data_IF_143080035575
#
_entry.id   IF_143080035575
#
_cell.length_a   1.000
_cell.length_b   1.000
_cell.length_c   1.000
_cell.angle_alpha   90.00
_cell.angle_beta   90.00
_cell.angle_gamma   90.00
#
_symmetry.space_group_name_H-M   'P 1'
#
loop_
_entity.id
_entity.type
_entity.pdbx_description
1 polymer ?
#
# COMPACT_ATOMS: atom_id res chain seq x y z
N UNK A 1 4.16 -2.39 12.99
CA UNK A 1 4.49 -0.78 12.75
C UNK A 1 3.80 -0.06 11.68
N UNK A 2 2.84 -0.43 11.12
CA UNK A 2 2.75 0.37 9.71
C UNK A 2 1.23 1.26 9.92
N UNK A 3 0.88 0.49 10.83
CA UNK A 3 -0.93 1.27 10.89
C UNK A 3 -1.29 2.55 10.92
N UNK A 4 -0.59 3.36 11.71
CA UNK A 4 -0.68 4.86 11.87
C UNK A 4 -0.91 5.45 10.65
N UNK A 5 -0.10 5.06 9.65
CA UNK A 5 0.62 5.42 7.96
C UNK A 5 -0.37 5.17 7.41
N UNK A 6 -1.30 4.19 7.75
CA UNK A 6 -2.35 3.51 6.71
C UNK A 6 -3.99 4.31 6.96
N UNK A 7 -4.01 4.50 8.43
CA UNK A 7 -4.74 4.99 8.82
C UNK A 7 -4.85 6.78 8.66
N UNK A 8 -4.26 7.48 8.63
CA UNK A 8 -4.12 8.63 8.61
C UNK A 8 -4.77 8.97 6.91
N UNK A 9 -4.25 8.77 5.61
CA UNK A 9 -4.48 9.06 4.17
C UNK A 9 -6.26 8.49 4.14
N UNK A 10 -6.57 7.44 4.71
CA UNK A 10 -7.85 6.96 4.85
C UNK A 10 -8.88 7.88 5.89
N UNK A 11 -8.26 8.04 6.85
CA UNK A 11 -8.86 9.02 7.78
C UNK A 11 -9.32 10.64 6.86
N UNK A 12 -8.38 11.41 6.49
CA UNK A 12 -8.24 12.32 5.35
C UNK A 12 -9.27 12.20 4.21
N UNK A 13 -9.09 11.16 3.57
CA UNK A 13 -10.04 10.32 2.31
C UNK A 13 -11.73 10.26 2.58
N UNK A 14 -11.58 10.25 3.85
CA UNK A 14 -13.02 9.98 4.54
C UNK A 14 -13.88 11.51 5.11
N UNK A 15 -12.62 12.01 5.51
CA UNK A 15 -13.00 13.65 6.15
C UNK A 15 -13.55 14.52 4.72
N UNK A 16 -12.89 14.51 3.78
CA UNK A 16 -12.84 15.18 2.20
C UNK A 16 -14.73 15.01 1.85
N UNK A 17 -15.47 13.94 2.33
CA UNK A 17 -16.39 13.31 1.53
C UNK A 17 -17.66 14.29 2.22
N UNK A 18 -18.00 15.51 1.05
CA UNK A 18 -19.04 16.28 1.56
C UNK A 18 -20.52 15.42 1.98
N UNK A 19 -20.90 15.71 3.21
CA UNK A 19 -21.86 15.54 4.02
C UNK A 19 -23.53 15.23 3.40
N UNK A 20 -23.33 16.47 1.94
CA UNK A 20 -24.52 16.39 1.06
C UNK A 20 -25.25 14.92 0.15
N UNK A 21 -23.37 14.57 0.06
CA UNK A 21 -23.94 13.55 -0.95
C UNK A 21 -24.10 11.82 0.10
N UNK A 22 -24.41 12.38 1.66
CA UNK A 22 -24.79 11.16 2.65
C UNK A 22 -26.25 11.54 2.89
N UNK A 23 -26.21 13.03 2.96
CA UNK A 23 -27.73 13.45 3.11
C UNK A 23 -28.84 13.03 1.38
N UNK A 24 -28.09 13.16 0.57
CA UNK A 24 -28.90 12.63 -0.56
C UNK A 24 -28.85 11.35 -1.17
N UNK A 25 -28.18 10.59 -0.53
CA UNK A 25 -28.34 9.32 -0.13
C UNK A 25 -29.79 8.81 0.79
N UNK A 26 -29.30 9.38 1.93
CA UNK A 26 -30.76 9.35 2.66
C UNK A 26 -32.05 9.34 2.49
N UNK A 27 -31.98 10.40 1.18
CA UNK A 27 -33.17 10.85 0.61
C UNK A 27 -34.11 10.30 -0.46
N UNK A 28 -32.95 9.60 -0.83
CA UNK A 28 -33.22 8.36 -1.69
C UNK A 28 -33.99 6.93 -1.06
N UNK A 29 -33.38 7.16 0.25
CA UNK A 29 -33.37 5.71 1.09
C UNK A 29 -32.73 4.91 1.22
N UNK A 30 -31.70 5.58 0.59
CA UNK A 30 -30.58 4.30 0.88
C UNK A 30 -30.10 3.76 2.31
N UNK A 31 -29.94 2.69 2.61
CA UNK A 31 -29.78 2.05 3.76
C UNK A 31 -28.04 2.58 4.29
N UNK A 32 -27.74 2.63 5.59
CA UNK A 32 -26.33 2.22 5.87
C UNK A 32 -25.14 2.31 5.21
N UNK A 33 -25.39 0.49 5.00
CA UNK A 33 -24.18 -0.27 4.20
C UNK A 33 -24.88 -0.04 2.51
N UNK A 34 -25.35 0.22 2.20
CA UNK A 34 -25.70 0.66 0.55
C UNK A 34 -25.20 1.75 0.34
N UNK A 35 -25.29 3.10 1.25
CA UNK A 35 -24.52 3.99 0.95
C UNK A 35 -22.90 3.99 1.13
N UNK A 36 -22.38 3.40 2.24
CA UNK A 36 -21.64 2.82 2.38
C UNK A 36 -21.01 2.33 0.70
N UNK A 37 -21.03 1.50 0.49
CA UNK A 37 -20.54 0.73 -0.57
C UNK A 37 -20.92 1.67 -1.69
N UNK A 38 -22.10 2.64 -2.12
CA UNK A 38 -21.99 3.33 -3.22
C UNK A 38 -21.33 4.59 -3.72
N UNK A 39 -21.38 5.22 -2.14
CA UNK A 39 -21.04 6.26 -2.25
C UNK A 39 -19.95 6.74 -1.71
N UNK A 40 -19.60 6.22 -0.31
CA UNK A 40 -18.37 6.17 0.55
C UNK A 40 -17.13 5.72 -0.03
N UNK A 41 -17.22 4.05 0.07
CA UNK A 41 -16.40 3.38 -0.86
C UNK A 41 -15.54 4.10 -1.87
N UNK A 42 -16.42 4.29 -2.99
CA UNK A 42 -15.95 4.25 -4.49
C UNK A 42 -15.34 6.18 -3.98
N UNK A 43 -15.90 6.95 -3.34
CA UNK A 43 -15.20 8.18 -3.25
C UNK A 43 -13.52 8.32 -2.58
N UNK A 44 -13.72 7.36 -1.21
CA UNK A 44 -12.80 7.24 -0.67
C UNK A 44 -11.35 6.79 -1.16
N UNK A 45 -11.59 5.36 -2.12
CA UNK A 45 -10.88 4.89 -2.95
C UNK A 45 -9.29 5.04 -3.29
N UNK A 46 -9.05 6.62 -3.64
CA UNK A 46 -8.23 7.18 -4.18
C UNK A 46 -7.06 7.73 -2.74
N UNK A 47 -7.88 7.86 -1.99
CA UNK A 47 -6.98 7.60 -0.34
C UNK A 47 -6.97 6.20 0.15
N UNK A 48 -7.63 5.48 0.31
CA UNK A 48 -7.14 4.22 0.80
C UNK A 48 -5.94 3.52 -0.25
N UNK A 49 -5.68 3.88 -1.90
CA UNK A 49 -4.92 3.24 -2.69
C UNK A 49 -3.79 3.79 -2.08
N UNK A 50 -3.83 5.28 -2.29
CA UNK A 50 -2.77 6.19 -1.66
C UNK A 50 -1.94 5.76 -0.41
N UNK A 51 -2.69 5.35 0.83
CA UNK A 51 -2.52 4.77 2.10
C UNK A 51 -1.97 3.73 1.78
N UNK A 52 -2.56 2.68 1.25
CA UNK A 52 -1.92 1.20 0.88
C UNK A 52 -0.03 1.61 0.40
N UNK A 53 0.22 1.99 -0.81
CA UNK A 53 1.43 2.53 -0.98
C UNK A 53 2.17 3.02 -0.05
N UNK A 54 2.00 4.28 0.72
CA UNK A 54 2.48 4.90 1.56
C UNK A 54 2.89 3.37 2.89
N UNK A 55 1.96 2.46 2.67
CA UNK A 55 2.84 0.98 3.73
C UNK A 55 3.33 0.09 2.82
N UNK A 56 3.04 -0.01 1.38
CA UNK A 56 3.78 -1.06 0.99
C UNK A 56 4.76 -0.80 0.51
N UNK A 57 5.19 0.11 0.34
CA UNK A 57 7.20 0.30 0.15
C UNK A 57 7.85 -0.10 1.33
N UNK A 58 7.72 0.60 2.64
CA UNK A 58 8.25 0.30 3.96
C UNK A 58 8.41 -1.26 4.50
N UNK A 59 7.07 -1.76 4.03
CA UNK A 59 6.82 -3.13 4.65
C UNK A 59 7.68 -4.17 3.28
N UNK A 60 7.80 -4.12 2.17
CA UNK A 60 8.30 -4.99 1.38
C UNK A 60 10.11 -4.72 1.62
N UNK A 61 10.52 -3.73 2.11
CA UNK A 61 11.88 -3.05 2.73
C UNK A 61 12.52 -3.70 3.66
N UNK A 62 11.37 -3.85 4.88
CA UNK A 62 10.97 -4.16 6.27
C UNK A 62 11.84 -5.96 6.12
N UNK A 63 13.07 -6.35 5.91
CA UNK A 63 13.71 -7.51 6.36
C UNK A 63 13.93 -7.36 8.03
N UNK A 64 14.42 -5.96 8.45
CA UNK A 64 15.11 -6.33 10.17
C UNK A 64 14.51 -6.61 11.22
N UNK A 65 13.49 -6.12 11.05
CA UNK A 65 11.79 -6.70 12.29
C UNK A 65 11.63 -7.78 12.17
N UNK A 66 11.61 -8.83 11.17
CA UNK A 66 11.20 -9.56 10.82
C UNK A 66 12.56 -11.00 11.33
N UNK A 67 13.49 -10.31 10.61
CA UNK A 67 14.64 -11.38 11.35
C UNK A 67 15.36 -11.16 12.73
N UNK A 68 14.56 -10.29 13.27
CA UNK A 68 14.86 -10.31 14.64
C UNK A 68 13.50 -10.58 15.60
N UNK A 69 12.27 -10.73 15.33
CA UNK A 69 11.55 -11.07 15.96
C UNK A 69 11.02 -12.64 15.39
N UNK A 70 11.15 -12.84 14.26
CA UNK A 70 11.11 -14.11 13.28
C UNK A 70 12.29 -15.06 13.37
N UNK A 71 11.79 -16.31 13.90
CA UNK A 71 12.73 -17.42 13.91
C UNK A 71 13.43 -17.57 13.12
N UNK A 72 14.36 -19.12 12.27
CA UNK A 72 15.43 -18.88 11.50
C UNK A 72 14.87 -19.57 9.81
N UNK A 73 13.42 -19.75 10.33
CA UNK A 73 12.36 -19.96 8.83
C UNK A 73 12.00 -18.28 8.67
N UNK A 74 12.52 -17.29 8.94
CA UNK A 74 11.61 -16.13 7.95
C UNK A 74 12.47 -15.36 7.82
N UNK A 75 12.98 -16.27 6.27
CA UNK A 75 13.90 -15.31 5.18
C UNK A 75 13.04 -14.87 4.40
N UNK A 76 13.10 -13.56 4.78
CA UNK A 76 12.90 -12.60 3.93
C UNK A 76 14.35 -12.24 2.63
N UNK A 77 13.40 -11.45 1.45
CA UNK A 77 13.75 -11.33 0.74
C UNK A 77 15.05 -10.13 0.78
N UNK A 78 14.99 -9.47 1.63
CA UNK A 78 16.03 -8.65 2.24
C UNK A 78 17.06 -9.22 3.10
N UNK A 79 16.83 -10.21 3.74
CA UNK A 79 18.30 -11.42 4.50
C UNK A 79 18.63 -12.15 3.28
N UNK A 80 18.34 -12.43 2.17
CA UNK A 80 18.56 -13.77 1.44
C UNK A 80 20.10 -12.41 0.48
N UNK A 81 19.39 -11.29 0.13
CA UNK A 81 20.03 -10.17 -0.77
C UNK A 81 21.43 -10.02 0.28
N UNK A 82 21.35 -9.56 1.89
CA UNK A 82 22.55 -9.40 2.38
C UNK A 82 23.04 -10.60 3.05
N UNK A 83 22.77 -11.99 2.47
CA UNK A 83 23.82 -13.30 2.43
C UNK A 83 24.48 -12.91 1.45
N UNK A 84 23.88 -12.90 0.24
CA UNK A 84 25.15 -12.90 -1.03
C UNK A 84 25.77 -11.32 -0.45
N UNK A 85 25.65 -10.47 0.00
CA UNK A 85 26.86 -9.35 -0.20
C UNK A 85 27.50 -9.96 1.05
N UNK A 86 27.42 -10.31 2.20
CA UNK A 86 27.97 -10.85 3.70
C UNK A 86 29.10 -12.52 3.34
N UNK A 87 28.04 -13.35 3.60
CA UNK A 87 28.48 -14.84 3.76
C UNK A 87 28.90 -15.91 2.32
N UNK A 88 28.57 -15.12 1.58
CA UNK A 88 28.78 -15.50 -0.01
C UNK A 88 29.65 -14.62 -0.43
N UNK A 89 30.25 -13.68 -0.20
CA UNK A 89 30.75 -12.89 -1.20
C UNK A 89 30.87 -12.93 -2.81
N UNK A 90 29.75 -12.79 -2.92
CA UNK A 90 28.82 -12.77 -4.39
C UNK A 90 28.72 -11.46 -4.88
N UNK A 91 29.04 -10.27 -4.75
CA UNK A 91 28.88 -9.04 -4.64
C UNK A 91 28.20 -9.02 -5.82
N UNK A 92 28.80 -9.40 -7.28
CA UNK A 92 27.83 -9.02 -8.53
C UNK A 92 26.31 -9.90 -8.61
N UNK A 93 26.22 -10.92 -7.39
CA UNK A 93 24.79 -11.38 -8.01
C UNK A 93 23.81 -10.83 -6.91
N UNK A 94 24.61 -10.53 -5.82
CA UNK A 94 23.51 -9.79 -4.61
C UNK A 94 23.28 -8.30 -5.13
N UNK A 95 24.26 -7.92 -6.16
CA UNK A 95 23.81 -6.63 -7.26
C UNK A 95 22.29 -6.41 -7.82
N UNK A 96 22.60 -7.76 -8.90
CA UNK A 96 21.71 -8.61 -9.40
C UNK A 96 20.10 -8.58 -9.06
N UNK A 97 20.16 -9.08 -8.26
CA UNK A 97 18.97 -9.10 -7.24
C UNK A 97 18.55 -8.09 -6.44
N UNK A 98 18.97 -7.57 -6.34
CA UNK A 98 18.62 -5.92 -5.52
C UNK A 98 18.28 -5.19 -6.59
N UNK A 99 19.00 -5.14 -8.11
CA UNK A 99 18.32 -4.57 -9.04
C UNK A 99 17.25 -5.32 -9.56
N UNK A 100 16.72 -6.55 -9.53
CA UNK A 100 15.19 -7.29 -9.87
C UNK A 100 14.63 -6.82 -8.58
N UNK A 101 14.26 -7.17 -7.75
CA UNK A 101 13.72 -6.28 -6.48
C UNK A 101 12.98 -5.01 -6.74
N UNK A 102 14.18 -4.25 -7.06
CA UNK A 102 13.91 -2.68 -7.44
C UNK A 102 12.71 -2.60 -8.45
N UNK A 103 13.12 -3.34 -9.37
CA UNK A 103 12.27 -3.24 -11.20
C UNK A 103 11.16 -3.63 -10.33
N UNK A 104 10.50 -4.40 -9.54
CA UNK A 104 9.55 -5.41 -8.87
C UNK A 104 8.60 -4.00 -8.45
N UNK A 105 9.55 -3.38 -7.37
CA UNK A 105 8.33 -2.39 -6.51
C UNK A 105 8.29 -1.28 -7.13
N UNK A 106 9.48 -1.16 -8.28
CA UNK A 106 9.06 0.25 -9.41
C UNK A 106 7.88 -0.19 -10.31
N UNK A 107 7.62 -1.51 -10.78
CA UNK A 107 6.70 -1.84 -11.84
C UNK A 107 5.30 -2.30 -10.32
N UNK A 108 5.03 -2.28 -9.94
CA UNK A 108 4.33 -2.08 -8.62
C UNK A 108 3.49 -0.85 -8.35
N UNK A 109 4.42 0.22 -8.36
CA UNK A 109 4.26 1.76 -7.92
C UNK A 109 3.39 1.93 -9.18
N UNK A 110 4.13 1.97 -10.61
CA UNK A 110 3.69 2.38 -11.41
C UNK A 110 2.48 2.21 -12.21
N UNK A 111 2.47 0.44 -11.61
CA UNK A 111 0.30 -0.14 -12.01
C UNK A 111 -0.07 0.54 -10.86
N UNK A 112 -0.02 0.64 -9.54
CA UNK A 112 -0.58 1.81 -8.65
C UNK A 112 -1.04 2.80 -9.09
N UNK A 113 -0.15 3.77 -9.26
CA UNK A 113 -0.33 5.17 -10.40
C UNK A 113 -1.11 5.22 -11.69
N UNK A 114 -1.17 3.83 -12.27
CA UNK A 114 -1.87 3.78 -13.68
C UNK A 114 -3.33 3.98 -12.47
N UNK A 115 -3.61 3.04 -11.38
CA UNK A 115 -4.91 2.35 -11.35
C UNK A 115 -5.35 4.33 -10.27
N UNK A 116 -4.51 4.65 -9.86
CA UNK A 116 -5.16 6.37 -9.24
C UNK A 116 -5.48 7.40 -10.46
N UNK A 117 -4.78 6.89 -11.54
CA UNK A 117 -5.28 8.22 -12.18
C UNK A 117 -6.67 7.84 -13.28
N UNK A 118 -7.04 6.26 -13.06
CA UNK A 118 -8.69 5.69 -13.58
C UNK A 118 -9.40 6.58 -12.68
N UNK A 119 -9.18 6.35 -11.15
CA UNK A 119 -10.30 6.66 -10.03
C UNK A 119 -10.31 8.57 -9.66
N UNK A 120 -9.17 8.98 -10.13
CA UNK A 120 -9.09 10.47 -9.99
C UNK A 120 -9.76 11.34 -11.10
N UNK A 121 -10.04 10.65 -11.90
CA UNK A 121 -10.84 11.22 -13.46
C UNK A 121 -12.16 11.15 -13.74
N UNK A 122 -12.73 11.09 -11.92
CA UNK A 122 -14.29 11.11 -12.39
C UNK A 122 -15.03 11.89 -11.04
N UNK A 123 -13.96 12.83 -10.48
CA UNK A 123 -13.93 13.83 -9.45
C UNK A 123 -14.35 15.26 -10.06
#
# INVERSE_FOLDING_TARGET
AYAPFAILPIYVALDTIPKSLLEAASDLGARPFTSFRRVVLPNSMPGVLAAALVVFVPTVGDYVTPAMVGGPASTMIGTLIQSQFGKANDWPFGAALSVCVMLVILCVVLVARGADRRFGSRT
#
